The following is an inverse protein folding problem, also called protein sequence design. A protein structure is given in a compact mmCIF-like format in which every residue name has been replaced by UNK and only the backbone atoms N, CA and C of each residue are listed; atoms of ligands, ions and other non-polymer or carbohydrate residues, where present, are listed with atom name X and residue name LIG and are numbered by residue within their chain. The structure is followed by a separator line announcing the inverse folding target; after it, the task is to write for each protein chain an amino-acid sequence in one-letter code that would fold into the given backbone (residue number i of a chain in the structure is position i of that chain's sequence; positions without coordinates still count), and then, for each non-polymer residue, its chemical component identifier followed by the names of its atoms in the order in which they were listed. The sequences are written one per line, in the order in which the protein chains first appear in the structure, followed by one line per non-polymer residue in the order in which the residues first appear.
data_IF_646049869884
#
_entry.id   IF_646049869884
#
_cell.length_a   1.000
_cell.length_b   1.000
_cell.length_c   1.000
_cell.angle_alpha   90.00
_cell.angle_beta   90.00
_cell.angle_gamma   90.00
#
_symmetry.space_group_name_H-M   'P 1'
#
loop_
_entity.id
_entity.type
_entity.pdbx_description
1 polymer ?
#
# COMPACT_ATOMS: atom_id res chain seq x y z
N UNK A 1 74.72 -29.49 -75.73
CA UNK A 1 73.10 -28.95 -74.95
C UNK A 1 72.18 -29.39 -76.52
N UNK A 2 72.91 -29.93 -77.25
CA UNK A 2 72.07 -30.44 -78.57
C UNK A 2 71.60 -31.70 -78.91
N UNK A 3 72.23 -32.83 -78.18
CA UNK A 3 71.46 -33.84 -77.49
C UNK A 3 70.30 -33.70 -76.90
N UNK A 4 70.03 -32.97 -75.66
CA UNK A 4 69.03 -32.95 -75.43
C UNK A 4 67.49 -32.03 -75.92
N UNK A 5 67.93 -31.50 -76.48
CA UNK A 5 66.82 -30.14 -77.56
C UNK A 5 66.73 -31.24 -79.13
N UNK A 6 67.66 -31.98 -79.32
CA UNK A 6 66.82 -32.78 -80.06
C UNK A 6 66.23 -34.06 -80.05
N UNK A 7 66.09 -34.68 -78.74
CA UNK A 7 65.26 -35.59 -77.82
C UNK A 7 64.25 -35.07 -77.81
N UNK A 8 64.25 -34.03 -76.92
CA UNK A 8 62.74 -33.19 -76.62
C UNK A 8 62.13 -32.54 -78.33
N UNK A 9 62.77 -32.56 -79.44
CA UNK A 9 61.97 -32.22 -80.36
C UNK A 9 61.50 -33.52 -81.21
N UNK A 10 61.91 -34.52 -80.92
CA UNK A 10 61.58 -35.50 -81.84
C UNK A 10 60.59 -36.42 -80.82
N UNK A 11 60.26 -36.07 -79.28
CA UNK A 11 59.76 -36.43 -78.70
C UNK A 11 58.14 -35.71 -78.81
N UNK A 12 58.20 -34.60 -78.79
CA UNK A 12 56.93 -33.63 -78.95
C UNK A 12 56.57 -34.30 -80.39
N UNK A 13 56.93 -34.90 -81.52
CA UNK A 13 56.15 -35.04 -82.57
C UNK A 13 56.04 -36.57 -82.76
N UNK A 14 56.63 -37.68 -81.31
CA UNK A 14 56.00 -38.86 -80.86
C UNK A 14 54.52 -38.91 -81.39
N UNK A 15 53.93 -39.85 -81.83
CA UNK A 15 53.01 -40.65 -82.03
C UNK A 15 52.26 -40.49 -80.46
N UNK A 16 52.82 -40.85 -79.32
CA UNK A 16 52.80 -40.95 -78.31
C UNK A 16 52.03 -40.04 -77.34
N UNK A 17 52.93 -38.70 -77.90
CA UNK A 17 52.86 -37.33 -77.30
C UNK A 17 51.37 -36.58 -78.46
N UNK A 18 51.57 -36.98 -79.59
CA UNK A 18 50.79 -36.35 -80.55
C UNK A 18 48.99 -36.50 -80.38
N UNK A 19 49.24 -37.65 -79.88
CA UNK A 19 47.38 -38.76 -79.47
C UNK A 19 46.55 -38.16 -79.39
N UNK A 20 47.19 -37.27 -78.29
CA UNK A 20 46.08 -36.48 -77.23
C UNK A 20 45.92 -35.15 -77.92
N UNK A 21 46.66 -34.19 -79.06
CA UNK A 21 46.30 -33.40 -79.77
C UNK A 21 46.08 -33.34 -81.19
N UNK A 22 45.22 -34.87 -81.64
CA UNK A 22 45.23 -35.03 -82.87
C UNK A 22 43.29 -34.96 -83.17
N UNK A 23 42.72 -35.47 -82.19
CA UNK A 23 41.04 -35.04 -81.91
C UNK A 23 40.92 -33.42 -81.34
N UNK A 24 40.52 -32.73 -81.73
CA UNK A 24 40.41 -30.85 -81.43
C UNK A 24 39.07 -30.98 -80.16
N UNK A 25 38.22 -32.64 -80.52
CA UNK A 25 37.50 -32.87 -79.49
C UNK A 25 38.26 -33.35 -77.61
N UNK A 26 39.29 -33.74 -77.80
CA UNK A 26 40.01 -33.91 -76.72
C UNK A 26 41.07 -32.92 -76.02
N UNK A 27 41.20 -32.12 -77.22
CA UNK A 27 42.10 -30.50 -76.64
C UNK A 27 41.96 -30.25 -75.15
N UNK A 28 42.76 -29.95 -74.66
CA UNK A 28 42.93 -29.80 -73.42
C UNK A 28 41.93 -28.26 -73.22
N UNK A 29 41.93 -27.67 -73.93
CA UNK A 29 41.39 -26.26 -73.87
C UNK A 29 39.42 -26.53 -73.75
N UNK A 30 39.44 -27.89 -75.18
CA UNK A 30 37.83 -28.21 -74.90
C UNK A 30 37.75 -28.91 -74.01
N UNK A 31 38.48 -29.46 -73.19
CA UNK A 31 37.91 -30.28 -71.53
C UNK A 31 38.22 -29.39 -70.33
N UNK A 32 38.96 -28.09 -70.52
CA UNK A 32 38.54 -27.21 -69.58
C UNK A 32 37.44 -26.48 -69.99
N UNK A 33 36.78 -26.26 -71.08
CA UNK A 33 35.69 -25.46 -71.38
C UNK A 33 34.83 -26.38 -71.28
N UNK A 34 34.54 -27.64 -71.75
CA UNK A 34 33.37 -28.75 -70.57
C UNK A 34 33.10 -28.41 -69.59
N UNK A 35 34.83 -28.57 -68.80
CA UNK A 35 34.50 -28.33 -67.28
C UNK A 35 34.01 -27.62 -66.58
N UNK A 36 34.27 -26.20 -67.56
CA UNK A 36 33.88 -24.95 -66.91
C UNK A 36 32.50 -25.05 -67.12
N UNK A 37 31.72 -25.07 -68.04
CA UNK A 37 30.29 -25.22 -68.39
C UNK A 37 29.55 -26.20 -67.98
N UNK A 38 30.03 -27.67 -67.39
CA UNK A 38 29.25 -28.49 -66.97
C UNK A 38 29.28 -28.34 -65.43
N UNK A 39 30.68 -27.92 -64.72
CA UNK A 39 30.73 -28.33 -62.98
C UNK A 39 30.99 -26.56 -63.22
N UNK A 40 31.18 -25.80 -63.66
CA UNK A 40 31.50 -23.66 -63.44
C UNK A 40 29.87 -23.37 -63.62
N UNK A 41 29.19 -23.66 -64.32
CA UNK A 41 27.94 -23.14 -64.55
C UNK A 41 26.70 -23.43 -63.40
N UNK A 42 26.97 -24.85 -62.82
CA UNK A 42 26.34 -25.27 -61.35
C UNK A 42 26.66 -24.68 -60.37
N UNK A 43 27.88 -24.46 -60.28
CA UNK A 43 28.49 -23.16 -58.87
C UNK A 43 27.71 -22.34 -59.44
N UNK A 44 27.07 -21.71 -59.99
CA UNK A 44 26.42 -20.40 -60.58
C UNK A 44 25.10 -20.58 -60.17
N UNK A 45 24.68 -21.64 -60.30
CA UNK A 45 23.16 -21.85 -60.20
C UNK A 45 22.75 -21.88 -58.58
N UNK A 46 23.13 -22.98 -57.91
CA UNK A 46 23.60 -22.98 -56.73
C UNK A 46 23.44 -21.75 -55.42
N UNK A 47 24.00 -20.67 -55.62
CA UNK A 47 23.44 -19.96 -54.87
C UNK A 47 21.99 -18.98 -54.93
N UNK A 48 22.13 -18.74 -56.25
CA UNK A 48 20.64 -18.24 -56.54
C UNK A 48 19.48 -19.24 -55.98
N UNK A 49 19.64 -20.07 -56.44
CA UNK A 49 18.79 -21.44 -55.98
C UNK A 49 18.60 -21.37 -54.51
N UNK A 50 19.25 -21.42 -53.53
CA UNK A 50 19.92 -21.22 -52.01
C UNK A 50 19.08 -19.43 -51.68
N UNK A 51 19.44 -18.70 -52.59
CA UNK A 51 19.07 -17.21 -52.23
C UNK A 51 17.40 -17.55 -51.99
N UNK A 52 16.26 -18.34 -53.38
CA UNK A 52 15.19 -18.10 -53.99
C UNK A 52 14.47 -19.18 -52.16
N UNK A 53 15.29 -20.28 -52.10
CA UNK A 53 14.82 -20.89 -50.96
C UNK A 53 14.95 -20.24 -49.88
N UNK A 54 15.77 -19.05 -49.12
CA UNK A 54 15.74 -18.22 -47.95
C UNK A 54 14.81 -17.11 -48.05
N UNK A 55 14.09 -16.37 -49.62
CA UNK A 55 13.51 -15.83 -50.22
C UNK A 55 11.97 -16.15 -49.27
N UNK A 56 11.92 -17.80 -49.90
CA UNK A 56 10.63 -18.28 -49.49
C UNK A 56 10.24 -18.86 -47.65
N UNK A 57 11.24 -19.28 -47.46
CA UNK A 57 11.36 -19.57 -46.33
C UNK A 57 11.03 -18.42 -45.37
N UNK A 58 11.63 -17.07 -45.54
CA UNK A 58 11.35 -15.73 -44.86
C UNK A 58 9.78 -15.39 -44.90
N UNK A 59 9.36 -15.58 -46.37
CA UNK A 59 7.85 -15.31 -46.39
C UNK A 59 7.31 -16.06 -45.61
N UNK A 60 7.21 -17.51 -45.70
CA UNK A 60 6.35 -18.38 -44.88
C UNK A 60 6.94 -18.05 -43.22
N UNK A 61 7.63 -17.61 -42.75
CA UNK A 61 8.43 -17.34 -41.22
C UNK A 61 7.02 -15.86 -41.31
N UNK A 62 7.42 -14.72 -41.58
CA UNK A 62 6.48 -13.93 -42.00
C UNK A 62 4.83 -14.19 -41.88
N UNK A 63 4.32 -15.03 -42.44
CA UNK A 63 3.10 -15.36 -42.41
C UNK A 63 2.72 -15.68 -41.32
N UNK A 64 3.28 -17.15 -41.09
CA UNK A 64 3.55 -17.57 -39.80
C UNK A 64 3.03 -16.91 -38.42
N UNK A 65 4.02 -15.81 -38.64
CA UNK A 65 4.19 -14.86 -37.47
C UNK A 65 2.53 -14.01 -37.31
N UNK A 66 2.06 -13.46 -38.46
CA UNK A 66 0.52 -13.32 -38.20
C UNK A 66 -0.06 -13.91 -37.44
N UNK A 67 -0.37 -14.98 -37.65
CA UNK A 67 -1.07 -16.26 -36.87
C UNK A 67 -0.99 -15.84 -35.07
N UNK A 68 0.68 -16.15 -35.11
CA UNK A 68 1.58 -15.66 -33.87
C UNK A 68 0.95 -14.50 -33.34
N UNK A 69 0.84 -13.21 -33.71
CA UNK A 69 0.56 -12.31 -33.07
C UNK A 69 -1.63 -12.36 -32.64
N UNK A 70 -2.07 -12.57 -33.74
CA UNK A 70 -3.71 -13.14 -33.25
C UNK A 70 -3.87 -14.11 -32.30
N UNK A 71 -2.80 -14.77 -31.87
CA UNK A 71 -2.74 -15.55 -30.47
C UNK A 71 -2.69 -15.09 -29.51
N UNK A 72 -1.71 -14.18 -29.47
CA UNK A 72 -0.67 -13.07 -28.55
C UNK A 72 -1.95 -12.05 -28.22
N UNK A 73 -2.23 -11.52 -28.93
CA UNK A 73 -3.40 -10.35 -29.10
C UNK A 73 -4.72 -10.90 -27.85
N UNK A 74 -4.94 -11.88 -27.25
CA UNK A 74 -6.04 -12.41 -26.93
C UNK A 74 -5.71 -12.21 -25.35
N UNK A 75 -3.85 -12.28 -25.16
CA UNK A 75 -3.31 -12.60 -23.66
C UNK A 75 -4.14 -11.41 -22.83
N UNK A 76 -4.28 -11.54 -21.84
CA UNK A 76 -4.84 -11.25 -20.56
C UNK A 76 -6.73 -10.72 -20.55
N UNK A 77 -7.09 -11.69 -21.73
CA UNK A 77 -8.69 -11.50 -21.71
C UNK A 77 -9.18 -12.52 -21.14
N UNK A 78 -10.41 -12.79 -20.59
CA UNK A 78 -10.83 -13.87 -20.16
C UNK A 78 -10.67 -15.61 -21.14
N UNK A 79 -11.02 -16.56 -20.50
CA UNK A 79 -10.39 -17.90 -20.90
C UNK A 79 -11.28 -18.24 -22.03
N UNK A 80 -12.82 -17.96 -21.88
CA UNK A 80 -13.82 -17.80 -22.95
C UNK A 80 -13.44 -17.29 -24.25
N UNK A 81 -13.03 -15.80 -24.18
CA UNK A 81 -12.87 -14.23 -25.12
C UNK A 81 -11.10 -15.15 -25.83
N UNK A 82 -10.32 -15.59 -25.25
CA UNK A 82 -9.06 -16.38 -25.78
C UNK A 82 -9.46 -17.73 -26.33
N UNK A 83 -10.09 -18.90 -26.14
CA UNK A 83 -10.55 -19.36 -26.73
C UNK A 83 -11.35 -19.56 -27.95
N UNK A 84 -12.17 -18.68 -28.02
CA UNK A 84 -12.56 -17.97 -29.29
C UNK A 84 -12.21 -17.56 -30.21
N UNK A 85 -11.11 -16.74 -29.42
CA UNK A 85 -10.44 -16.00 -30.68
C UNK A 85 -9.04 -16.93 -31.12
N UNK A 86 -8.62 -18.14 -30.60
CA UNK A 86 -7.85 -19.21 -31.05
C UNK A 86 -8.70 -20.04 -31.83
N UNK A 87 -9.57 -20.50 -31.43
CA UNK A 87 -10.87 -21.18 -32.55
C UNK A 87 -10.73 -20.72 -33.69
N UNK A 88 -10.57 -19.61 -34.08
CA UNK A 88 -11.01 -18.63 -35.36
C UNK A 88 -9.15 -18.42 -36.19
N UNK A 89 -8.32 -18.64 -35.22
CA UNK A 89 -6.91 -18.46 -35.59
C UNK A 89 -6.74 -19.60 -36.61
N UNK A 90 -7.03 -20.95 -35.58
CA UNK A 90 -7.15 -22.28 -36.37
C UNK A 90 -7.87 -22.41 -37.01
N UNK A 91 -9.01 -21.88 -37.48
CA UNK A 91 -9.80 -22.08 -38.55
C UNK A 91 -9.06 -21.48 -39.61
N UNK A 92 -9.10 -20.13 -39.41
CA UNK A 92 -7.91 -19.51 -40.70
C UNK A 92 -6.38 -19.93 -41.24
N UNK A 93 -6.06 -21.16 -40.21
CA UNK A 93 -5.02 -22.13 -40.83
C UNK A 93 -5.16 -22.88 -41.78
N UNK A 94 -6.39 -23.65 -41.23
CA UNK A 94 -7.39 -24.43 -41.94
C UNK A 94 -7.35 -24.29 -43.28
N UNK A 95 -8.15 -23.76 -43.09
CA UNK A 95 -8.67 -22.75 -44.88
C UNK A 95 -7.26 -22.64 -45.36
N UNK A 96 -6.25 -21.62 -44.64
CA UNK A 96 -4.75 -21.73 -45.57
C UNK A 96 -4.50 -22.77 -46.50
N UNK A 97 -4.31 -23.88 -45.02
CA UNK A 97 -3.73 -25.54 -45.51
C UNK A 97 -4.17 -25.69 -46.35
N UNK A 98 -5.59 -25.62 -46.59
CA UNK A 98 -6.75 -26.24 -47.84
C UNK A 98 -6.32 -25.49 -48.99
N UNK A 99 -6.15 -24.20 -49.00
CA UNK A 99 -5.71 -23.49 -50.25
C UNK A 99 -4.70 -23.89 -50.91
N UNK A 100 -3.42 -23.99 -50.05
CA UNK A 100 -2.15 -24.43 -50.79
C UNK A 100 -2.28 -25.89 -51.24
N UNK A 101 -2.93 -26.75 -51.05
CA UNK A 101 -3.13 -27.79 -51.28
C UNK A 101 -3.84 -28.00 -52.61
N UNK A 102 -5.03 -27.54 -52.60
CA UNK A 102 -5.78 -27.60 -53.51
C UNK A 102 -5.48 -26.28 -55.02
N UNK A 103 -4.69 -25.34 -54.85
CA UNK A 103 -4.23 -24.57 -55.71
C UNK A 103 -2.89 -24.26 -56.09
N UNK A 104 -1.97 -25.07 -55.04
CA UNK A 104 -0.74 -25.02 -55.30
C UNK A 104 -0.33 -26.37 -55.31
N UNK A 105 -0.64 -26.81 -54.93
CA UNK A 105 0.45 -28.54 -54.37
C UNK A 105 -0.63 -29.61 -55.60
N UNK A 106 -1.57 -28.95 -55.65
CA UNK A 106 -2.12 -29.94 -56.72
C UNK A 106 -2.23 -30.50 -58.35
N UNK A 107 -1.67 -28.79 -58.34
CA UNK A 107 -1.11 -28.60 -59.63
C UNK A 107 0.36 -28.88 -60.25
N UNK A 108 1.28 -29.20 -59.18
CA UNK A 108 2.78 -29.77 -59.57
C UNK A 108 2.69 -31.18 -60.79
N UNK A 109 3.86 -31.14 -61.08
CA UNK A 109 3.80 -32.80 -61.30
C UNK A 109 4.04 -33.65 -60.87
N UNK A 110 3.28 -35.21 -60.87
CA UNK A 110 3.00 -36.14 -60.25
C UNK A 110 4.25 -36.73 -58.57
N UNK A 111 5.78 -36.24 -59.03
CA UNK A 111 6.78 -36.54 -58.26
C UNK A 111 6.86 -35.36 -57.38
N UNK A 112 6.39 -34.23 -57.54
CA UNK A 112 6.75 -33.37 -56.79
C UNK A 112 5.52 -33.22 -55.91
N UNK A 113 4.43 -33.38 -56.49
CA UNK A 113 3.37 -33.50 -55.76
C UNK A 113 2.89 -34.41 -54.76
N UNK A 114 3.14 -35.92 -55.03
CA UNK A 114 3.38 -37.13 -54.07
C UNK A 114 4.48 -36.55 -53.14
N UNK A 115 5.35 -35.93 -53.14
CA UNK A 115 6.71 -35.41 -51.91
C UNK A 115 5.58 -34.04 -51.23
N UNK A 116 5.26 -33.54 -51.64
CA UNK A 116 4.75 -32.34 -50.68
C UNK A 116 3.44 -32.71 -50.39
N UNK A 117 2.50 -33.53 -50.84
CA UNK A 117 1.55 -34.15 -50.48
C UNK A 117 1.32 -34.98 -48.64
N UNK A 118 2.91 -35.93 -48.66
CA UNK A 118 3.05 -36.41 -47.72
C UNK A 118 3.53 -35.33 -46.40
N UNK A 119 4.19 -34.04 -46.77
CA UNK A 119 4.49 -33.62 -45.33
C UNK A 119 3.24 -32.42 -45.42
N UNK A 120 2.26 -32.31 -46.49
CA UNK A 120 0.95 -31.46 -45.92
C UNK A 120 0.26 -32.31 -45.32
N UNK A 121 -0.05 -33.86 -45.44
CA UNK A 121 -0.89 -34.49 -44.11
C UNK A 121 -0.30 -34.45 -42.88
N UNK A 122 0.73 -34.15 -42.83
CA UNK A 122 1.40 -34.01 -41.17
C UNK A 122 0.77 -32.54 -40.96
N UNK A 123 0.84 -31.54 -41.70
CA UNK A 123 0.68 -30.15 -41.45
C UNK A 123 -0.90 -30.07 -41.06
N UNK A 124 -2.14 -30.71 -42.12
CA UNK A 124 -3.43 -30.93 -41.74
C UNK A 124 -3.54 -32.16 -40.16
N UNK A 125 -3.12 -32.95 -40.21
CA UNK A 125 -3.80 -34.01 -38.98
C UNK A 125 -2.94 -32.93 -37.94
N UNK A 126 -2.29 -32.19 -37.67
CA UNK A 126 -1.96 -30.98 -36.45
C UNK A 126 -2.88 -29.93 -36.51
N UNK A 127 -3.68 -29.57 -37.57
CA UNK A 127 -4.34 -28.18 -37.75
C UNK A 127 -5.57 -28.54 -37.00
N UNK A 128 -5.71 -29.80 -37.56
CA UNK A 128 -6.87 -30.72 -37.38
C UNK A 128 -7.17 -30.76 -36.09
N UNK A 129 -5.95 -31.78 -35.49
CA UNK A 129 -5.94 -31.95 -34.11
C UNK A 129 -6.50 -30.68 -33.09
N UNK A 130 -5.99 -29.81 -33.22
CA UNK A 130 -5.80 -28.52 -32.57
C UNK A 130 -7.41 -27.91 -32.59
N UNK A 131 -7.70 -27.71 -33.91
CA UNK A 131 -9.29 -27.65 -34.30
C UNK A 131 -10.05 -28.05 -33.71
N UNK A 132 -10.11 -29.77 -33.54
CA UNK A 132 -10.83 -30.65 -32.23
C UNK A 132 -10.82 -30.65 -31.16
N UNK A 133 -9.87 -30.36 -30.85
CA UNK A 133 -9.30 -30.10 -29.27
C UNK A 133 -9.95 -28.48 -28.92
N UNK A 134 -9.85 -27.36 -29.55
CA UNK A 134 -10.63 -26.41 -29.47
C UNK A 134 -12.11 -26.49 -29.42
N UNK A 135 -12.34 -27.47 -30.23
CA UNK A 135 -14.08 -27.70 -30.61
C UNK A 135 -14.54 -28.47 -29.80
N UNK A 136 -13.48 -29.15 -28.68
CA UNK A 136 -14.62 -29.78 -28.00
C UNK A 136 -15.06 -29.14 -26.60
N UNK A 137 -16.18 -29.61 -26.96
CA UNK A 137 -17.62 -28.89 -25.66
C UNK A 137 -16.96 -29.06 -24.42
N UNK A 138 -16.49 -30.07 -24.03
CA UNK A 138 -16.67 -30.10 -22.42
C UNK A 138 -15.44 -29.45 -21.89
N UNK A 139 -14.13 -29.15 -22.76
CA UNK A 139 -13.21 -28.10 -22.84
C UNK A 139 -13.29 -26.78 -23.14
N UNK A 140 -14.85 -26.55 -23.27
CA UNK A 140 -15.03 -25.05 -23.51
C UNK A 140 -15.93 -24.39 -22.55
N UNK A 141 -16.55 -25.69 -21.59
CA UNK A 141 -17.47 -25.73 -20.43
C UNK A 141 -16.57 -25.54 -19.12
N UNK A 142 -15.44 -26.06 -19.38
CA UNK A 142 -14.43 -26.54 -18.29
C UNK A 142 -13.52 -24.64 -18.11
N UNK A 143 -13.50 -24.25 -19.72
CA UNK A 143 -12.55 -22.87 -19.59
C UNK A 143 -13.88 -21.98 -19.10
N UNK A 144 -15.34 -21.86 -19.35
CA UNK A 144 -16.30 -21.20 -19.08
C UNK A 144 -16.45 -21.17 -17.33
N UNK A 145 -16.17 -22.57 -17.01
CA UNK A 145 -16.46 -22.71 -15.16
C UNK A 145 -15.37 -21.80 -14.49
N UNK A 146 -13.99 -22.01 -15.28
CA UNK A 146 -12.62 -21.19 -14.85
C UNK A 146 -13.02 -19.61 -14.11
N UNK A 147 -13.60 -19.21 -15.79
CA UNK A 147 -14.02 -18.15 -15.64
C UNK A 147 -15.00 -17.82 -14.46
N UNK A 148 -15.41 -18.33 -14.20
CA UNK A 148 -16.83 -18.08 -13.37
C UNK A 148 -16.23 -18.04 -12.29
N UNK A 149 -15.92 -19.14 -11.92
CA UNK A 149 -14.78 -19.72 -10.39
C UNK A 149 -14.06 -18.21 -9.78
N UNK A 150 -13.18 -18.13 -11.23
CA UNK A 150 -12.82 -17.01 -10.92
C UNK A 150 -13.26 -15.34 -10.19
N UNK A 151 -13.92 -14.76 -10.97
CA UNK A 151 -15.10 -13.78 -10.86
C UNK A 151 -15.75 -14.06 -9.41
N UNK A 152 -16.51 -15.10 -8.91
CA UNK A 152 -16.91 -15.66 -7.62
C UNK A 152 -15.85 -15.61 -6.35
N UNK A 153 -14.86 -16.40 -6.37
CA UNK A 153 -13.84 -16.03 -5.75
C UNK A 153 -13.21 -14.56 -5.25
N UNK A 154 -12.72 -13.74 -6.57
CA UNK A 154 -12.91 -12.26 -6.30
C UNK A 154 -13.92 -11.39 -5.66
N UNK A 155 -15.11 -11.56 -6.11
CA UNK A 155 -16.12 -11.03 -5.21
C UNK A 155 -15.79 -11.13 -4.24
N UNK A 156 -16.18 -12.77 -3.68
CA UNK A 156 -15.97 -13.56 -2.16
C UNK A 156 -15.07 -12.95 -1.33
N UNK A 157 -13.49 -12.65 -1.64
CA UNK A 157 -13.02 -11.87 -0.98
C UNK A 157 -13.14 -10.49 -0.80
N UNK A 158 -13.48 -9.61 -1.86
CA UNK A 158 -13.75 -7.86 -1.70
C UNK A 158 -14.83 -8.37 -0.95
N UNK A 159 -16.02 -9.41 -0.55
CA UNK A 159 -16.90 -8.85 0.43
C UNK A 159 -16.43 -9.23 2.02
N UNK A 160 -15.56 -10.50 2.40
CA UNK A 160 -15.23 -10.88 3.36
C UNK A 160 -13.90 -9.67 3.80
N UNK A 161 -13.25 -8.79 2.73
CA UNK A 161 -12.75 -7.67 3.14
C UNK A 161 -13.09 -6.51 4.25
N UNK A 162 -14.83 -6.16 3.02
CA UNK A 162 -15.80 -4.89 3.46
C UNK A 162 -16.17 -6.01 4.76
N UNK A 163 -16.73 -6.90 5.19
CA UNK A 163 -17.36 -7.46 6.22
C UNK A 163 -16.19 -6.58 7.68
N UNK A 164 -14.58 -7.65 7.07
CA UNK A 164 -13.84 -7.42 8.39
C UNK A 164 -13.41 -6.13 8.43
N UNK A 165 -13.48 -5.82 7.65
CA UNK A 165 -13.22 -4.13 7.91
C UNK A 165 -14.79 -3.08 8.85
N UNK A 166 -15.78 -3.38 8.30
CA UNK A 166 -17.09 -3.34 9.66
C UNK A 166 -16.59 -3.48 10.80
N UNK A 167 -16.45 -4.48 10.89
CA UNK A 167 -15.73 -5.84 11.94
C UNK A 167 -14.85 -4.15 13.28
N UNK A 168 -13.88 -3.94 12.62
CA UNK A 168 -13.10 -3.51 12.61
C UNK A 168 -13.31 -2.07 13.42
N UNK A 169 -14.26 -1.17 12.38
CA UNK A 169 -14.53 0.42 12.41
C UNK A 169 -15.11 0.52 13.89
N UNK A 170 -16.24 -0.79 13.99
CA UNK A 170 -17.20 -0.65 14.84
C UNK A 170 -16.49 -0.98 16.28
N UNK A 171 -15.20 -2.46 16.34
CA UNK A 171 -14.52 -2.34 17.08
C UNK A 171 -13.66 -1.19 17.72
N UNK A 172 -13.33 -0.23 16.72
CA UNK A 172 -12.63 1.04 16.82
C UNK A 172 -13.35 2.25 17.66
N UNK A 173 -14.87 2.54 17.07
CA UNK A 173 -15.33 3.55 17.75
C UNK A 173 -15.92 3.05 19.13
N UNK A 174 -16.50 1.65 19.60
CA UNK A 174 -16.86 1.23 20.54
C UNK A 174 -15.48 1.30 21.93
N UNK A 175 -13.90 0.94 21.35
CA UNK A 175 -12.69 1.58 22.25
C UNK A 175 -12.82 2.91 22.68
N UNK A 176 -13.13 3.63 21.40
CA UNK A 176 -12.92 5.48 21.59
C UNK A 176 -14.34 5.54 22.83
N UNK A 177 -15.66 5.57 22.12
CA UNK A 177 -16.34 5.77 23.68
C UNK A 177 -16.23 5.18 24.60
N UNK A 178 -15.51 4.06 24.84
CA UNK A 178 -15.37 3.55 26.25
C UNK A 178 -14.42 3.98 26.98
N UNK A 179 -13.34 5.20 26.08
CA UNK A 179 -12.29 5.68 26.70
C UNK A 179 -12.87 7.17 26.94
N UNK A 180 -14.03 7.70 26.54
CA UNK A 180 -14.70 9.00 26.46
C UNK A 180 -15.52 8.89 27.73
N UNK A 181 -16.13 7.53 28.03
CA UNK A 181 -17.14 7.13 29.27
C UNK A 181 -16.37 6.91 30.43
N UNK A 182 -15.29 6.85 30.37
CA UNK A 182 -14.01 6.27 31.42
C UNK A 182 -13.80 7.94 32.20
N UNK A 183 -13.51 8.98 31.15
CA UNK A 183 -12.74 10.29 31.10
C UNK A 183 -14.01 10.69 31.50
N UNK A 184 -15.23 10.92 31.26
CA UNK A 184 -16.20 11.40 32.00
C UNK A 184 -16.63 11.34 33.30
N UNK A 185 -16.65 9.73 33.74
CA UNK A 185 -16.29 9.39 34.89
C UNK A 185 -14.95 9.88 35.96
N UNK A 186 -14.06 9.49 35.17
CA UNK A 186 -12.66 10.44 36.30
C UNK A 186 -12.87 11.81 36.54
N UNK A 187 -13.76 12.66 35.85
CA UNK A 187 -13.93 14.08 35.54
C UNK A 187 -15.10 14.39 36.86
N UNK A 188 -16.23 13.72 36.80
CA UNK A 188 -17.19 13.42 37.56
C UNK A 188 -16.82 12.90 39.52
N UNK A 189 -15.86 12.11 39.40
CA UNK A 189 -15.39 11.25 40.48
C UNK A 189 -14.40 13.20 40.45
N UNK A 190 -13.49 13.29 39.95
CA UNK A 190 -12.31 14.38 40.57
C UNK A 190 -13.34 15.84 41.12
N UNK A 191 -14.67 16.13 40.23
CA UNK A 191 -15.63 16.98 40.71
C UNK A 191 -15.98 16.89 41.85
N UNK A 192 -16.42 15.71 42.38
CA UNK A 192 -16.92 15.19 43.63
C UNK A 192 -16.09 15.12 44.55
N UNK A 193 -14.76 15.00 44.68
CA UNK A 193 -13.83 14.42 45.71
C UNK A 193 -13.35 16.08 45.92
N UNK A 194 -12.97 17.02 44.80
CA UNK A 194 -12.87 18.10 45.03
C UNK A 194 -13.71 19.15 45.78
N UNK A 195 -15.29 19.29 45.96
CA UNK A 195 -16.40 19.55 46.50
C UNK A 195 -16.26 19.14 48.12
N UNK A 196 -16.15 17.76 48.42
CA UNK A 196 -15.72 17.47 49.61
C UNK A 196 -14.56 17.98 49.84
N UNK A 197 -13.73 17.90 49.51
CA UNK A 197 -12.38 18.77 50.55
C UNK A 197 -13.05 20.19 50.56
N UNK A 198 -13.63 21.27 49.71
CA UNK A 198 -13.63 22.36 50.24
C UNK A 198 -14.77 22.40 51.05
N UNK A 199 -15.60 21.37 51.18
CA UNK A 199 -16.89 21.55 52.17
C UNK A 199 -15.98 21.46 53.46
N UNK A 200 -15.27 20.61 53.28
CA UNK A 200 -14.47 19.83 54.91
C UNK A 200 -13.51 21.51 54.98
N UNK A 201 -13.06 21.75 54.09
CA UNK A 201 -12.17 23.38 54.65
C UNK A 201 -12.85 24.18 55.12
N UNK A 202 -14.10 24.57 54.41
CA UNK A 202 -15.32 25.73 54.67
C UNK A 202 -15.99 25.43 56.58
N UNK A 203 -15.84 23.97 56.34
CA UNK A 203 -16.60 23.86 57.85
C UNK A 203 -15.50 23.76 58.88
N UNK A 204 -14.18 23.17 58.72
CA UNK A 204 -12.83 23.76 60.11
C UNK A 204 -12.94 25.16 59.85
N UNK A 205 -12.58 25.80 58.84
CA UNK A 205 -12.99 27.68 59.04
C UNK A 205 -13.83 28.19 59.84
N UNK A 206 -15.02 27.59 59.74
CA UNK A 206 -15.99 28.15 60.29
C UNK A 206 -16.00 27.76 61.87
N UNK A 207 -15.65 26.62 61.98
CA UNK A 207 -15.56 26.03 63.71
C UNK A 207 -14.69 26.73 64.13
N UNK A 208 -13.48 26.63 63.73
CA UNK A 208 -12.25 27.46 64.18
C UNK A 208 -12.67 29.01 63.81
N UNK A 209 -13.77 29.85 63.82
CA UNK A 209 -13.94 31.17 64.04
C UNK A 209 -15.08 30.91 65.06
N UNK A 210 -16.12 30.20 64.69
CA UNK A 210 -17.03 29.97 66.54
C UNK A 210 -16.40 29.90 67.20
N UNK A 211 -15.57 28.75 67.27
CA UNK A 211 -14.66 28.53 68.66
C UNK A 211 -13.82 29.56 69.45
N UNK A 212 -13.09 30.42 68.35
CA UNK A 212 -12.55 31.65 68.95
C UNK A 212 -13.19 32.76 69.54
N UNK A 213 -14.83 33.18 69.12
CA UNK A 213 -15.37 33.61 69.17
C UNK A 213 -15.94 34.10 70.71
N UNK A 214 -16.55 32.18 70.73
CA UNK A 214 -17.32 32.16 71.72
C UNK A 214 -16.41 31.56 72.97
N UNK A 215 -15.31 30.84 73.16
CA UNK A 215 -14.40 30.75 73.92
C UNK A 215 -13.46 31.49 74.43
N UNK A 216 -13.19 32.67 73.60
CA UNK A 216 -12.10 33.92 74.10
C UNK A 216 -12.38 35.12 73.65
N UNK A 217 -13.57 35.47 72.50
CA UNK A 217 -13.61 36.89 72.36
C UNK A 217 -14.80 37.10 73.30
N UNK A 218 -15.78 36.20 73.33
CA UNK A 218 -16.84 36.64 74.51
C UNK A 218 -16.22 36.80 76.24
N UNK A 219 -15.45 35.60 76.16
CA UNK A 219 -15.19 35.73 77.41
C UNK A 219 -14.43 36.83 78.38
N UNK A 220 -13.33 37.20 77.11
CA UNK A 220 -12.58 38.39 77.31
C UNK A 220 -13.36 39.54 77.48
N UNK A 221 -14.42 39.67 76.75
CA UNK A 221 -15.26 40.97 76.53
C UNK A 221 -15.90 41.33 78.40
N UNK A 222 -16.42 39.76 77.75
CA UNK A 222 -17.31 40.14 79.60
C UNK A 222 -16.68 40.30 80.50
N UNK A 223 -14.94 39.58 80.94
CA UNK A 223 -14.52 39.68 81.92
C UNK A 223 -14.04 41.84 81.96
N UNK A 224 -14.01 42.29 80.88
CA UNK A 224 -13.53 43.42 80.38
C UNK A 224 -15.01 44.81 81.18
N UNK A 225 -15.73 43.63 80.87
CA UNK A 225 -16.76 45.17 81.17
C UNK A 225 -17.04 44.54 82.85
N UNK A 226 -17.32 43.21 83.28
CA UNK A 226 -16.96 42.82 84.27
C UNK A 226 -16.34 44.06 85.01
N UNK A 227 -14.84 44.63 85.33
CA UNK A 227 -13.74 44.86 85.23
C UNK A 227 -14.28 46.50 85.30
N UNK A 228 -14.66 46.84 84.41
CA UNK A 228 -15.49 48.09 84.29
C UNK A 228 -16.86 48.70 85.02
N UNK A 229 -17.75 47.86 85.45
CA UNK A 229 -18.76 47.92 86.20
C UNK A 229 -17.68 48.18 88.11
N UNK A 230 -17.14 47.05 88.02
CA UNK A 230 -16.48 47.28 89.48
C UNK A 230 -15.74 48.61 90.22
N UNK A 231 -14.73 48.97 88.19
CA UNK A 231 -14.23 49.98 88.74
C UNK A 231 -15.05 51.38 88.28
N UNK A 232 -16.56 51.33 87.99
CA UNK A 232 -17.17 52.35 88.49
C UNK A 232 -17.97 52.46 89.50
N UNK A 233 -18.31 51.20 89.73
CA UNK A 233 -18.44 51.10 91.25
C UNK A 233 -17.54 51.25 92.42
N UNK A 234 -16.19 51.72 92.60
CA UNK A 234 -15.16 51.75 93.22
C UNK A 234 -15.29 53.06 92.96
N UNK A 235 -15.27 54.04 92.13
CA UNK A 235 -15.01 55.36 91.79
C UNK A 235 -16.91 56.32 92.09
N UNK A 236 -17.34 55.63 92.45
CA UNK A 236 -19.05 56.04 92.69
C UNK A 236 -19.06 56.12 94.41
N UNK A 237 -18.58 54.76 94.99
CA UNK A 237 -18.12 54.78 96.50
C UNK A 237 -17.34 55.41 96.98
N UNK A 238 -15.99 56.37 96.13
CA UNK A 238 -14.70 56.71 96.07
C UNK A 238 -15.65 58.36 96.63
N UNK A 239 -16.45 58.52 95.47
CA UNK A 239 -17.29 59.57 95.27
C UNK A 239 -17.90 60.30 96.41
N UNK A 240 -19.00 58.80 96.40
CA UNK A 240 -19.88 59.03 98.39
C UNK A 240 -19.07 59.65 99.20
N UNK A 241 -18.19 58.06 99.52
CA UNK A 241 -16.95 58.34 100.68
C UNK A 241 -16.47 60.27 100.86
N UNK A 242 -16.15 60.78 99.64
CA UNK A 242 -15.80 62.09 99.35
C UNK A 242 -17.00 63.02 99.87
N UNK A 243 -18.06 62.69 99.23
CA UNK A 243 -18.88 63.63 99.68
C UNK A 243 -18.76 63.64 101.74
N UNK A 244 -19.57 62.52 101.91
CA UNK A 244 -19.24 62.36 103.30
C UNK A 244 -18.84 62.55 104.30
N UNK A 245 -17.44 63.12 103.86
CA UNK A 245 -16.53 64.04 104.02
C UNK A 245 -16.23 65.16 103.98
N UNK A 246 -16.92 65.22 103.22
CA UNK A 246 -17.05 66.65 103.20
C UNK A 246 -18.21 67.46 103.73
N UNK A 247 -19.35 66.84 104.26
CA UNK A 247 -20.17 67.27 104.91
C UNK A 247 -19.85 66.91 106.71
N UNK A 248 -18.88 66.13 107.08
CA UNK A 248 -18.10 65.84 108.25
C UNK A 248 -17.24 67.04 108.44
N UNK A 249 -16.55 67.22 107.84
CA UNK A 249 -15.75 68.52 107.77
C UNK A 249 -16.35 69.66 107.79
N UNK A 250 -17.22 70.00 107.06
CA UNK A 250 -18.57 71.16 106.80
C UNK A 250 -19.20 71.19 108.76
N UNK A 251 -19.05 70.04 109.05
CA UNK A 251 -20.06 69.93 110.59
C UNK A 251 -19.04 70.38 111.37
N UNK A 252 -17.66 69.93 111.50
CA UNK A 252 -16.76 70.05 112.20
C UNK A 252 -16.21 71.48 112.23
N UNK A 253 -16.40 72.07 111.26
CA UNK A 253 -15.93 73.77 110.96
C UNK A 253 -16.82 74.71 111.63
N UNK A 254 -18.20 73.89 111.30
CA UNK A 254 -19.60 74.80 112.61
C UNK A 254 -19.14 74.80 113.64
N UNK A 255 -19.25 73.24 114.11
CA UNK A 255 -18.83 73.50 116.02
C UNK A 255 -17.67 73.89 116.57
N UNK A 256 -16.60 74.15 116.16
CA UNK A 256 -15.44 74.55 116.06
C UNK A 256 -15.81 76.13 116.21
N UNK A 257 -16.41 76.65 115.18
CA UNK A 257 -16.83 78.06 115.02
C UNK A 257 -17.58 78.72 116.09
N UNK A 258 -18.69 77.49 116.30
CA UNK A 258 -19.60 77.65 118.03
C UNK A 258 -18.29 77.65 119.20
N UNK A 259 -17.15 76.64 119.45
CA UNK A 259 -16.42 76.94 120.55
C UNK A 259 -15.83 78.24 120.48
N UNK A 260 -15.18 78.50 119.42
CA UNK A 260 -14.18 79.92 119.37
C UNK A 260 -15.22 81.21 119.78
N UNK A 261 -16.60 80.96 119.41
CA UNK A 261 -17.36 82.25 120.18
C UNK A 261 -18.05 81.97 121.86
N UNK A 262 -17.69 80.84 122.36
CA UNK A 262 -17.60 80.61 123.60
C UNK A 262 -16.86 80.74 124.44
N UNK A 263 -15.66 81.07 123.77
CA UNK A 263 -14.07 81.10 124.59
C UNK A 263 -14.43 83.04 124.30
N UNK A 264 -14.55 83.75 123.58
CA UNK A 264 -14.50 84.92 123.26
C UNK A 264 -15.02 85.56 124.33
N UNK A 265 -16.33 84.61 125.41
CA UNK A 265 -17.36 85.05 125.97
C UNK A 265 -17.09 85.21 127.23
N UNK A 266 -16.21 84.97 127.90
CA UNK A 266 -16.13 84.90 129.60
C UNK A 266 -15.04 86.12 129.84
N UNK A 267 -15.06 87.35 129.15
CA UNK A 267 -14.79 88.61 129.80
C UNK A 267 -15.54 89.97 129.82
N UNK A 268 -16.61 89.69 131.20
CA UNK A 268 -16.91 90.98 131.87
C UNK A 268 -17.62 90.35 133.15
#
# INVERSE_FOLDING_TARGET
MSFLHGVLQTVKSDESVTTYDIDRSNDINNVLRILHDSVGKGRKAFPEAVRQVDTFTGRVTGHLGKYYQEVEKKQGEDLTTQLSGWKGTVGKIQDEVNNIETYNVNVLDSTLKNRLMHEMSVIHSSVLLLKNSANEEVFGLQVKQVDSTLVKQRDDVLQKINEECAVLQTRVENGFKSIDNRIIELTQTAMTQFRLMRDAIAFCRDSVNYNFDDDYRIKILDNFDAIKIKVSGFYNKLQQTKNDLGELVNSAWSEFGVENQRSSGLET
#
